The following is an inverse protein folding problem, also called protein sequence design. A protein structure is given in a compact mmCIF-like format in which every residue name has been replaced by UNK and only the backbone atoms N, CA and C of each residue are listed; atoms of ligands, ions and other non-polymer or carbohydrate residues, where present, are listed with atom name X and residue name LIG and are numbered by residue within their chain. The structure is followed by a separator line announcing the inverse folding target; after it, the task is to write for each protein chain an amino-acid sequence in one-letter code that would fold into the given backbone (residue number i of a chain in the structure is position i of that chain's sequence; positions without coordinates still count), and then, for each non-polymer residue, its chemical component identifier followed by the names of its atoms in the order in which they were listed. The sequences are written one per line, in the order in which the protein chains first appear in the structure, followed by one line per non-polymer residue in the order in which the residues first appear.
data_IF_613891603195
#
_entry.id   IF_613891603195
#
_cell.length_a   1.000
_cell.length_b   1.000
_cell.length_c   1.000
_cell.angle_alpha   90.00
_cell.angle_beta   90.00
_cell.angle_gamma   90.00
#
_symmetry.space_group_name_H-M   'P 1'
#
loop_
_entity.id
_entity.type
_entity.pdbx_description
1 polymer ?
#
# COMPACT_ATOMS: atom_id res chain seq x y z
N UNK A 1 -19.96 -4.69 -26.42
CA UNK A 1 -20.55 -3.26 -25.74
C UNK A 1 -20.49 -2.96 -24.59
N UNK A 2 -21.27 -4.25 -23.80
CA UNK A 2 -21.35 -3.80 -22.38
C UNK A 2 -20.42 -3.97 -21.80
N UNK A 3 -19.67 -5.11 -21.89
CA UNK A 3 -18.80 -5.68 -20.96
C UNK A 3 -17.18 -4.66 -21.16
N UNK A 4 -17.04 -3.80 -22.23
CA UNK A 4 -16.23 -2.34 -22.19
C UNK A 4 -16.83 -1.40 -21.21
N UNK A 5 -18.02 -1.32 -21.26
CA UNK A 5 -18.45 -0.14 -20.38
C UNK A 5 -17.97 -0.33 -18.93
N UNK A 6 -18.54 -1.50 -18.52
CA UNK A 6 -18.34 -2.02 -17.02
C UNK A 6 -16.98 -1.75 -17.04
N UNK A 7 -16.05 -2.52 -17.71
CA UNK A 7 -14.67 -2.11 -17.16
C UNK A 7 -14.08 -0.87 -17.25
N UNK A 8 -14.69 -0.18 -18.10
CA UNK A 8 -14.42 1.59 -18.06
C UNK A 8 -15.20 2.32 -16.27
N UNK A 9 -16.29 1.52 -16.12
CA UNK A 9 -16.85 2.32 -14.80
C UNK A 9 -16.33 1.87 -13.67
N UNK A 10 -15.54 0.18 -13.67
CA UNK A 10 -14.89 -0.08 -12.73
C UNK A 10 -13.64 1.11 -12.51
N UNK A 11 -12.68 0.78 -13.54
CA UNK A 11 -11.67 1.78 -13.60
C UNK A 11 -11.77 3.18 -13.43
N UNK A 12 -12.61 3.82 -13.39
CA UNK A 12 -13.33 5.38 -13.52
C UNK A 12 -13.69 5.50 -11.83
N UNK A 13 -14.29 4.61 -10.91
CA UNK A 13 -14.65 3.90 -9.83
C UNK A 13 -13.37 3.82 -9.01
N UNK A 14 -12.65 3.09 -9.61
CA UNK A 14 -11.42 2.92 -8.37
C UNK A 14 -10.41 4.14 -8.76
N UNK A 15 -10.20 4.62 -9.98
CA UNK A 15 -9.52 6.30 -9.62
C UNK A 15 -9.97 7.15 -8.95
N UNK A 16 -11.30 7.38 -8.70
CA UNK A 16 -12.26 8.28 -8.00
C UNK A 16 -11.95 8.36 -6.65
N UNK A 17 -11.98 7.12 -6.45
CA UNK A 17 -12.38 6.41 -4.76
C UNK A 17 -10.83 6.87 -4.60
N UNK A 18 -9.68 6.15 -5.11
CA UNK A 18 -8.22 6.22 -4.56
C UNK A 18 -7.78 7.54 -4.57
N UNK A 19 -8.45 8.34 -5.17
CA UNK A 19 -8.03 10.08 -5.22
C UNK A 19 -8.88 10.73 -4.10
N UNK A 20 -9.51 10.48 -3.64
CA UNK A 20 -10.43 10.84 -2.49
C UNK A 20 -10.08 10.57 -1.51
N UNK A 21 -9.17 8.96 -1.60
CA UNK A 21 -8.86 8.40 -0.02
C UNK A 21 -7.20 9.36 0.45
N UNK A 22 -6.62 9.54 -1.29
CA UNK A 22 -4.97 9.98 -1.35
C UNK A 22 -5.55 11.59 -0.71
N UNK A 23 -6.66 12.17 -0.86
CA UNK A 23 -6.74 13.63 -0.20
C UNK A 23 -7.08 13.80 1.49
N UNK A 24 -7.36 12.70 1.85
CA UNK A 24 -7.35 12.61 2.96
C UNK A 24 -6.11 12.36 4.42
N UNK A 25 -5.07 11.92 3.30
CA UNK A 25 -3.49 11.75 3.74
C UNK A 25 -3.19 12.98 4.73
N UNK A 26 -2.94 13.15 6.29
CA UNK A 26 -2.02 14.20 6.55
C UNK A 26 -1.14 15.03 5.93
N UNK A 27 -1.14 15.81 6.09
CA UNK A 27 -0.26 17.00 5.86
C UNK A 27 1.31 16.56 5.68
N UNK A 28 1.51 16.16 6.65
CA UNK A 28 3.06 15.95 7.28
C UNK A 28 3.19 14.34 7.40
N UNK A 29 2.82 13.33 6.30
CA UNK A 29 2.42 12.08 6.15
C UNK A 29 3.86 11.83 5.56
N UNK A 30 4.31 10.72 5.36
CA UNK A 30 5.29 10.16 4.51
C UNK A 30 5.26 10.08 3.22
N UNK A 31 6.06 10.47 2.11
CA UNK A 31 6.01 10.32 0.83
C UNK A 31 5.21 9.04 0.88
N UNK A 32 4.11 8.79 -0.72
CA UNK A 32 3.95 7.67 -1.03
C UNK A 32 4.88 6.89 -1.34
N UNK A 33 5.99 6.74 -2.00
CA UNK A 33 6.94 5.44 -2.05
C UNK A 33 6.83 4.95 -0.76
N UNK A 34 7.81 5.80 0.68
CA UNK A 34 8.01 5.53 1.46
C UNK A 34 6.76 4.29 2.22
N UNK A 35 5.12 5.06 2.29
CA UNK A 35 4.22 4.23 2.69
C UNK A 35 4.14 3.01 1.67
N UNK A 36 4.19 2.82 0.66
CA UNK A 36 4.17 2.00 -0.50
C UNK A 36 5.16 0.62 -0.01
N UNK A 37 6.29 0.99 0.11
CA UNK A 37 7.57 0.16 0.13
C UNK A 37 7.03 -0.07 1.81
N UNK A 38 6.85 0.33 2.71
CA UNK A 38 6.35 -0.25 4.17
C UNK A 38 5.32 -1.25 3.98
N UNK A 39 4.46 -1.04 3.47
CA UNK A 39 3.11 -1.42 3.32
C UNK A 39 3.72 -2.91 2.42
N UNK A 40 4.29 -2.93 1.28
CA UNK A 40 5.02 -4.22 0.70
C UNK A 40 5.70 -5.07 1.98
N UNK A 41 6.28 -4.83 2.68
CA UNK A 41 7.16 -4.74 3.65
C UNK A 41 6.21 -6.03 4.90
N UNK A 42 4.97 -4.64 5.21
CA UNK A 42 4.40 -5.41 6.20
C UNK A 42 3.63 -6.92 5.76
N UNK A 43 2.93 -6.58 4.63
CA UNK A 43 2.34 -7.62 3.83
C UNK A 43 3.02 -8.84 3.19
N UNK A 44 4.12 -8.91 2.84
CA UNK A 44 5.02 -9.87 2.64
C UNK A 44 6.05 -10.33 3.63
N UNK A 45 6.29 -9.69 4.31
CA UNK A 45 7.54 -10.39 5.38
C UNK A 45 8.73 -9.44 5.01
N UNK A 46 9.43 -9.96 5.57
CA UNK A 46 11.40 -9.83 5.01
C UNK A 46 11.70 -9.86 3.50
N UNK A 47 12.48 -8.80 2.61
CA UNK A 47 12.97 -9.08 1.47
C UNK A 47 13.71 -8.41 1.01
N UNK A 48 14.17 -9.10 -0.12
CA UNK A 48 15.94 -8.01 -0.66
C UNK A 48 14.72 -6.93 -1.37
N UNK A 49 16.20 -5.95 -1.96
CA UNK A 49 15.89 -4.47 -2.43
C UNK A 49 15.26 -4.85 -3.85
N UNK A 50 16.08 -6.08 -4.61
CA UNK A 50 15.73 -6.70 -5.95
C UNK A 50 14.07 -6.76 -5.77
N UNK A 51 13.55 -8.39 -5.22
CA UNK A 51 12.03 -8.27 -4.99
C UNK A 51 11.32 -7.32 -4.99
N UNK A 52 11.67 -6.46 -3.86
CA UNK A 52 10.57 -5.22 -3.01
C UNK A 52 10.79 -4.22 -4.65
N UNK A 53 12.22 -4.22 -5.44
CA UNK A 53 11.99 -3.34 -6.72
C UNK A 53 10.95 -3.94 -7.70
N UNK A 54 11.09 -5.48 -7.58
CA UNK A 54 10.07 -5.58 -8.46
C UNK A 54 8.48 -5.94 -8.68
N UNK A 55 8.30 -5.72 -7.08
CA UNK A 55 6.55 -5.35 -6.54
C UNK A 55 6.18 -4.39 -6.87
N UNK A 56 6.89 -2.73 -7.00
CA UNK A 56 7.43 -1.63 -6.65
C UNK A 56 6.85 -1.30 -8.26
N UNK A 57 7.61 -2.55 -9.39
CA UNK A 57 7.99 -2.11 -10.61
C UNK A 57 8.96 -0.81 -10.80
N UNK A 58 10.07 -0.97 -10.13
CA UNK A 58 10.78 0.31 -10.45
C UNK A 58 12.26 -0.24 -10.50
N UNK A 59 12.88 0.01 -11.05
CA UNK A 59 14.52 -0.16 -10.90
C UNK A 59 14.73 0.14 -9.43
N UNK A 60 15.76 -1.12 -9.20
CA UNK A 60 16.21 -1.19 -7.60
C UNK A 60 17.14 0.07 -7.99
N UNK A 61 17.78 0.76 -8.21
CA UNK A 61 18.41 1.99 -8.12
C UNK A 61 17.53 3.48 -7.25
N UNK A 62 16.57 3.35 -8.08
CA UNK A 62 14.91 3.97 -7.53
C UNK A 62 14.96 4.07 -6.45
N UNK A 63 14.66 3.09 -5.66
CA UNK A 63 14.18 2.68 -4.52
C UNK A 63 15.49 2.92 -3.35
N UNK A 64 17.19 3.08 -3.72
CA UNK A 64 18.30 3.08 -2.95
C UNK A 64 18.18 4.36 -2.02
N UNK A 65 17.87 5.09 -2.48
CA UNK A 65 17.36 6.68 -1.67
C UNK A 65 16.37 6.16 -0.42
N UNK A 66 15.33 5.75 -1.09
CA UNK A 66 13.69 5.75 -0.21
C UNK A 66 14.19 4.87 0.78
N UNK A 67 15.23 3.32 0.48
CA UNK A 67 15.34 3.03 1.55
C UNK A 67 16.05 3.19 2.39
N UNK A 68 17.43 4.17 2.32
CA UNK A 68 18.21 4.89 3.04
C UNK A 68 18.06 5.67 4.14
N UNK A 69 16.66 6.24 3.70
CA UNK A 69 15.61 7.23 4.59
C UNK A 69 15.37 6.73 5.66
N UNK A 70 13.99 5.39 4.73
CA UNK A 70 13.71 4.46 6.06
C UNK A 70 14.50 4.13 7.04
N UNK A 71 15.29 3.64 6.44
CA UNK A 71 16.50 3.13 7.39
C UNK A 71 16.85 3.82 8.31
N UNK A 72 17.58 5.66 8.09
CA UNK A 72 17.71 6.34 8.61
C UNK A 72 16.76 6.39 9.71
N UNK A 73 15.62 6.90 9.64
CA UNK A 73 14.28 7.04 10.02
C UNK A 73 13.99 5.84 11.48
N UNK A 74 14.66 4.95 11.17
CA UNK A 74 13.97 3.47 12.45
C UNK A 74 13.28 2.68 11.58
N UNK A 75 12.37 2.56 10.92
CA UNK A 75 11.24 2.94 9.80
C UNK A 75 11.29 1.33 9.44
N UNK A 76 12.97 0.75 9.01
CA UNK A 76 12.83 -0.55 8.33
C UNK A 76 14.47 -1.09 8.72
N UNK A 77 14.94 -1.98 9.08
CA UNK A 77 15.99 -2.58 9.60
C UNK A 77 16.53 -3.78 8.07
N UNK A 78 17.80 -3.57 7.53
CA UNK A 78 18.63 -3.50 6.67
C UNK A 78 19.39 -5.12 7.40
N UNK A 79 19.81 -6.08 7.13
CA UNK A 79 20.50 -7.48 7.65
C UNK A 79 21.05 -8.20 6.25
N UNK A 80 22.15 -8.39 6.70
CA UNK A 80 22.50 -9.73 5.77
C UNK A 80 21.58 -11.06 5.45
N UNK A 81 21.48 -11.15 3.89
CA UNK A 81 20.87 -12.78 4.33
C UNK A 81 21.34 -14.06 5.30
N UNK A 82 21.09 -14.66 6.04
CA UNK A 82 21.51 -16.13 6.42
C UNK A 82 21.99 -17.01 5.44
N UNK A 83 20.96 -16.82 4.31
CA UNK A 83 21.06 -17.72 3.36
C UNK A 83 22.71 -17.35 2.33
N UNK A 84 22.47 -16.50 2.09
CA UNK A 84 23.47 -15.51 1.16
C UNK A 84 23.48 -14.21 1.36
N UNK A 85 24.83 -13.74 2.25
CA UNK A 85 25.34 -13.05 3.58
C UNK A 85 25.84 -11.92 2.21
N UNK A 86 25.90 -12.17 0.68
CA UNK A 86 26.01 -10.81 -0.13
C UNK A 86 24.91 -10.26 -0.34
N UNK A 87 23.77 -10.68 0.09
CA UNK A 87 22.49 -10.28 -0.13
C UNK A 87 21.77 -9.49 1.03
N UNK A 88 21.07 -8.74 0.99
CA UNK A 88 20.41 -8.38 2.35
C UNK A 88 19.32 -8.43 2.57
N UNK A 89 18.79 -8.31 3.25
CA UNK A 89 17.36 -8.59 3.82
C UNK A 89 16.44 -7.26 4.60
N UNK A 90 15.21 -7.14 4.03
CA UNK A 90 14.98 -5.98 4.45
C UNK A 90 13.40 -5.99 5.12
N UNK A 91 13.52 -5.44 6.50
CA UNK A 91 12.83 -5.91 7.22
C UNK A 91 11.78 -4.24 7.63
N UNK A 92 10.65 -4.34 7.85
CA UNK A 92 9.63 -3.36 8.22
C UNK A 92 9.56 -3.33 10.26
N UNK A 93 10.36 -2.25 10.91
CA UNK A 93 10.80 -2.41 12.54
C UNK A 93 8.91 -2.27 13.12
N UNK A 94 8.78 -2.19 14.13
CA UNK A 94 7.92 -1.88 15.27
C UNK A 94 7.34 -0.07 14.44
N UNK A 95 8.37 0.41 15.10
CA UNK A 95 8.08 2.28 14.49
C UNK A 95 7.69 1.96 13.12
N UNK A 96 7.92 1.33 12.04
CA UNK A 96 7.69 1.01 10.67
C UNK A 96 6.35 1.04 10.75
N UNK A 97 5.52 -0.01 11.36
CA UNK A 97 3.93 -0.68 11.68
C UNK A 97 3.28 0.36 12.00
N UNK A 98 3.98 0.62 13.16
CA UNK A 98 3.25 2.25 13.50
C UNK A 98 3.06 3.72 12.57
N UNK A 99 4.16 3.78 12.03
CA UNK A 99 4.43 4.92 10.60
C UNK A 99 3.14 4.71 9.56
N UNK A 100 3.05 3.42 9.22
CA UNK A 100 1.95 2.75 8.20
C UNK A 100 0.58 2.76 8.93
N UNK A 101 0.43 2.52 9.71
CA UNK A 101 -0.95 2.68 10.69
C UNK A 101 -1.42 3.97 10.55
N UNK A 102 -0.54 4.97 11.14
CA UNK A 102 -0.99 6.00 11.24
C UNK A 102 -1.27 6.70 10.08
N UNK A 103 -0.52 6.67 9.02
CA UNK A 103 -1.09 7.04 7.81
C UNK A 103 -2.39 6.88 7.08
N UNK A 104 -2.62 4.97 7.23
CA UNK A 104 -3.79 4.39 7.16
C UNK A 104 -4.92 4.78 7.54
N UNK A 105 -5.06 5.28 8.88
CA UNK A 105 -6.32 6.24 10.05
C UNK A 105 -7.42 7.11 9.49
N UNK A 106 -6.18 8.00 8.78
CA UNK A 106 -7.22 8.98 8.42
C UNK A 106 -8.00 8.68 6.93
N UNK A 107 -7.86 7.61 6.37
CA UNK A 107 -8.40 7.22 5.58
C UNK A 107 -9.32 6.35 5.57
N UNK A 108 -8.87 5.39 6.55
CA UNK A 108 -10.21 4.44 7.02
C UNK A 108 -10.99 4.83 8.20
N UNK A 109 -10.99 5.97 8.95
CA UNK A 109 -11.96 6.75 9.34
C UNK A 109 -12.73 7.86 8.46
N UNK A 110 -12.30 8.47 7.40
CA UNK A 110 -13.16 9.07 6.43
C UNK A 110 -13.87 7.78 5.28
N UNK A 111 -13.50 6.82 5.16
CA UNK A 111 -13.86 5.84 4.55
C UNK A 111 -15.51 5.63 5.65
N UNK A 112 -15.08 4.89 5.80
CA UNK A 112 -15.83 4.08 7.03
C UNK A 112 -17.61 5.21 7.36
N UNK A 113 -17.08 6.50 7.62
CA UNK A 113 -17.70 7.59 7.53
C UNK A 113 -18.93 7.93 6.33
N UNK A 114 -17.98 7.48 5.47
CA UNK A 114 -18.92 8.13 4.14
C UNK A 114 -19.73 6.46 3.84
N UNK A 115 -19.55 5.70 4.02
CA UNK A 115 -19.65 4.07 3.69
C UNK A 115 -21.03 4.18 4.80
N UNK A 116 -21.12 4.76 6.01
CA UNK A 116 -22.14 4.78 6.81
C UNK A 116 -23.42 5.86 6.36
N UNK A 117 -22.57 7.13 5.89
CA UNK A 117 -23.69 8.13 5.60
C UNK A 117 -24.68 8.24 4.04
N UNK A 118 -23.53 7.07 3.54
CA UNK A 118 -24.05 7.11 1.78
C UNK A 118 -24.40 5.80 1.55
N UNK A 119 -24.58 4.64 1.80
CA UNK A 119 -24.53 2.70 1.56
C UNK A 119 -25.38 2.60 2.83
N UNK A 120 -26.21 1.52 2.35
CA UNK A 120 -27.08 1.00 3.11
C UNK A 120 -26.83 -0.13 3.41
N UNK A 121 -26.55 -1.35 4.54
CA UNK A 121 -25.96 -2.36 5.12
C UNK A 121 -25.63 -3.65 3.75
N UNK A 122 -26.55 -3.43 3.05
CA UNK A 122 -26.37 -4.59 2.38
C UNK A 122 -25.30 -3.83 1.01
N UNK A 123 -25.08 -2.62 0.55
CA UNK A 123 -24.47 -2.20 0.44
C UNK A 123 -23.09 -2.06 0.64
N UNK A 124 -23.16 -1.53 1.91
CA UNK A 124 -22.08 -2.41 2.86
C UNK A 124 -21.05 -3.42 2.18
N UNK A 125 -22.11 -4.48 2.43
CA UNK A 125 -21.38 -5.74 2.51
C UNK A 125 -21.04 -6.04 0.57
N UNK A 126 -21.51 -5.83 0.15
CA UNK A 126 -21.16 -5.60 -1.56
C UNK A 126 -20.39 -5.20 -1.29
N UNK A 127 -19.77 -3.79 -1.30
CA UNK A 127 -18.77 -3.75 -1.54
C UNK A 127 -17.45 -4.44 -0.41
N UNK A 128 -17.57 -5.09 0.26
CA UNK A 128 -16.49 -5.70 1.31
C UNK A 128 -16.43 -6.78 0.21
N UNK A 129 -17.30 -7.37 -0.17
CA UNK A 129 -17.15 -8.71 -0.97
C UNK A 129 -16.51 -8.15 -2.64
N UNK A 130 -16.92 -6.91 -3.17
CA UNK A 130 -16.09 -6.94 -4.22
C UNK A 130 -14.48 -5.99 -4.12
N UNK A 131 -14.16 -6.15 -2.52
CA UNK A 131 -12.87 -5.41 -2.13
C UNK A 131 -11.92 -6.96 -2.34
N UNK A 132 -12.74 -8.34 -2.05
CA UNK A 132 -11.60 -9.49 -2.22
C UNK A 132 -11.50 -9.34 -3.76
N UNK A 133 -12.49 -9.30 -4.59
CA UNK A 133 -12.25 -9.46 -6.01
C UNK A 133 -11.09 -8.66 -6.68
N UNK A 134 -11.44 -7.06 -6.00
CA UNK A 134 -9.91 -6.22 -6.50
C UNK A 134 -9.10 -6.63 -6.01
N UNK A 135 -8.63 -7.40 -4.94
CA UNK A 135 -7.62 -8.00 -4.49
C UNK A 135 -6.94 -9.25 -5.68
N UNK A 136 -7.70 -9.43 -5.66
CA UNK A 136 -7.59 -10.67 -6.47
C UNK A 136 -6.70 -10.07 -8.18
N UNK A 137 -7.64 -9.03 -8.68
CA UNK A 137 -7.06 -8.55 -9.77
C UNK A 137 -5.78 -7.86 -9.71
N UNK A 138 -5.43 -6.92 -8.46
CA UNK A 138 -4.50 -6.59 -8.33
C UNK A 138 -3.10 -7.18 -7.93
N UNK A 139 -3.54 -8.91 -7.89
CA UNK A 139 -2.54 -9.58 -7.54
C UNK A 139 -1.76 -10.30 -9.09
N UNK A 140 -2.44 -10.22 -9.77
CA UNK A 140 -2.44 -10.72 -11.52
C UNK A 140 -0.82 -9.43 -11.89
#
# INVERSE_FOLDING_TARGET
VHRDENVRRIRSAVVRLSRRLRAERPADALAPTKISVLAQLWRNGRMSAGDLADLERVQPQSLTRTLASLEADGLILRRPDELDRRQHVIGITEAGVQALSEDMQARELWLAKAMNIHLTAAERQLLADAADLMDRLADD
#
